data_IF_522822322202
#
_entry.id   IF_522822322202
#
_cell.length_a   1.000
_cell.length_b   1.000
_cell.length_c   1.000
_cell.angle_alpha   90.00
_cell.angle_beta   90.00
_cell.angle_gamma   90.00
#
_symmetry.space_group_name_H-M   'P 1'
#
loop_
_entity.id
_entity.type
_entity.pdbx_description
1 polymer ?
#
# COMPACT_ATOMS: atom_id res chain seq x y z
N UNK A 1 9.96 5.17 -12.41
CA UNK A 1 9.48 4.10 -12.19
C UNK A 1 8.78 3.39 -13.65
N UNK A 2 8.60 1.89 -13.64
CA UNK A 2 8.64 1.16 -14.64
C UNK A 2 6.93 1.18 -14.47
N UNK A 3 5.94 1.34 -15.82
CA UNK A 3 4.68 1.59 -15.75
C UNK A 3 4.11 0.41 -14.67
N UNK A 4 4.68 -0.64 -14.28
CA UNK A 4 4.33 -1.78 -13.53
C UNK A 4 4.48 -1.35 -11.83
N UNK A 5 5.39 -0.29 -11.37
CA UNK A 5 5.57 0.30 -10.37
C UNK A 5 4.42 0.67 -9.97
N UNK A 6 4.23 1.71 -10.83
CA UNK A 6 2.65 2.89 -10.88
C UNK A 6 1.56 2.06 -10.91
N UNK A 7 1.22 0.73 -11.27
CA UNK A 7 -0.34 0.04 -11.11
C UNK A 7 0.38 -1.03 -9.78
N UNK A 8 1.22 -1.53 -9.21
CA UNK A 8 1.58 -1.74 -8.25
C UNK A 8 1.60 -0.52 -7.25
N UNK A 9 1.85 0.41 -6.81
CA UNK A 9 0.98 1.69 -5.83
C UNK A 9 -0.39 1.80 -6.26
N UNK A 10 -1.15 1.58 -7.24
CA UNK A 10 -1.97 2.03 -7.28
C UNK A 10 -3.07 0.55 -6.79
N UNK A 11 -2.75 -0.32 -7.14
CA UNK A 11 -3.33 -1.89 -6.50
C UNK A 11 -3.23 -1.82 -5.15
N UNK A 12 -2.12 -1.24 -4.31
CA UNK A 12 -1.71 -1.63 -2.62
C UNK A 12 -2.41 -0.65 -2.28
N UNK A 13 -2.88 1.04 -2.63
CA UNK A 13 -3.18 1.87 -2.31
C UNK A 13 -5.06 1.55 -2.21
N UNK A 14 -5.81 1.07 -2.96
CA UNK A 14 -7.03 0.65 -3.52
C UNK A 14 -6.78 -0.61 -2.14
N UNK A 15 -6.08 -1.37 -2.14
CA UNK A 15 -6.02 -3.00 -1.40
C UNK A 15 -6.01 -2.37 0.15
N UNK A 16 -5.29 -1.22 0.60
CA UNK A 16 -5.69 -0.60 1.74
C UNK A 16 -6.71 0.27 1.99
N UNK A 17 -7.41 1.20 0.89
CA UNK A 17 -8.56 1.95 1.11
C UNK A 17 -9.96 0.55 1.59
N UNK A 18 -9.88 -0.41 1.07
CA UNK A 18 -10.96 -1.45 1.08
C UNK A 18 -10.56 -2.30 2.31
N UNK A 19 -9.63 -2.73 2.73
CA UNK A 19 -8.74 -3.50 3.88
C UNK A 19 -8.52 -2.93 4.77
N UNK A 20 -8.49 -1.23 5.13
CA UNK A 20 -7.62 -0.87 5.89
C UNK A 20 -6.77 -0.28 6.25
N UNK A 21 -6.06 -2.03 6.07
CA UNK A 21 -4.83 -2.35 6.28
C UNK A 21 -3.90 -3.40 5.94
N UNK A 22 -2.60 -3.35 5.76
CA UNK A 22 -1.59 -4.70 5.11
C UNK A 22 -0.31 -4.83 6.32
N UNK A 23 -0.75 -6.30 6.55
CA UNK A 23 0.37 -6.48 7.18
C UNK A 23 1.75 -7.07 6.07
N UNK A 24 2.93 -7.00 6.15
CA UNK A 24 3.63 -7.09 5.65
C UNK A 24 4.44 -8.49 6.03
N UNK A 25 3.60 -9.72 6.11
CA UNK A 25 3.99 -11.01 6.08
C UNK A 25 4.80 -12.12 4.92
N UNK A 26 4.64 -13.20 5.02
CA UNK A 26 6.05 -14.01 4.20
C UNK A 26 4.72 -14.87 2.80
N UNK A 27 3.31 -14.31 2.83
CA UNK A 27 2.58 -14.48 1.77
C UNK A 27 1.43 -13.14 1.33
N UNK A 28 1.82 -12.61 0.52
CA UNK A 28 0.83 -11.43 -0.50
C UNK A 28 -0.56 -12.14 -0.63
N UNK A 29 -1.66 -11.14 -0.42
CA UNK A 29 -2.89 -11.22 -0.45
C UNK A 29 -3.04 -10.98 -2.29
N UNK A 30 -3.98 -12.20 -2.07
CA UNK A 30 -4.19 -12.60 -3.39
C UNK A 30 -4.16 -11.53 -4.29
N UNK A 31 -5.07 -10.19 -3.94
CA UNK A 31 -5.09 -8.72 -5.18
C UNK A 31 -3.61 -8.60 -5.62
N UNK A 32 -2.40 -8.78 -4.78
CA UNK A 32 -1.11 -8.17 -5.28
C UNK A 32 -0.29 -9.53 -5.09
N UNK A 33 -0.52 -10.81 -5.50
CA UNK A 33 0.14 -11.89 -5.63
C UNK A 33 1.04 -11.98 -7.02
N UNK A 34 0.11 -10.95 -7.95
CA UNK A 34 1.23 -10.70 -9.41
C UNK A 34 2.47 -9.76 -9.06
N UNK A 35 2.67 -9.34 -8.08
CA UNK A 35 4.08 -8.64 -7.91
C UNK A 35 5.00 -9.37 -6.86
N UNK A 36 5.91 -8.94 -6.81
CA UNK A 36 6.83 -9.75 -6.23
C UNK A 36 6.98 -9.11 -4.55
N UNK A 37 7.66 -9.74 -3.57
CA UNK A 37 7.66 -9.05 -2.32
C UNK A 37 8.36 -8.49 -2.36
N UNK A 38 9.30 -8.11 -3.09
CA UNK A 38 10.40 -6.76 -3.16
C UNK A 38 9.72 -5.69 -3.55
N UNK A 39 9.11 -6.00 -5.18
CA UNK A 39 8.36 -5.04 -5.56
C UNK A 39 7.22 -3.73 -4.44
N UNK A 40 6.42 -4.82 -3.55
CA UNK A 40 5.32 -4.21 -2.77
C UNK A 40 6.13 -4.04 -1.33
N UNK A 41 7.45 -4.17 -1.36
CA UNK A 41 8.12 -3.39 0.02
C UNK A 41 8.83 -1.92 -0.42
N UNK A 42 9.23 -2.23 -1.66
CA UNK A 42 9.99 -0.46 -2.36
C UNK A 42 8.99 0.35 -2.57
N UNK A 43 7.76 0.33 -3.08
CA UNK A 43 6.43 0.66 -3.11
C UNK A 43 5.72 0.88 -1.54
N UNK A 44 5.98 -0.15 -0.91
CA UNK A 44 5.37 0.64 0.41
C UNK A 44 5.86 1.66 1.36
N UNK A 45 7.42 1.48 0.92
CA UNK A 45 8.71 2.59 1.45
C UNK A 45 8.04 3.73 0.75
N UNK A 46 8.22 3.44 -0.46
CA UNK A 46 7.88 4.70 -1.72
C UNK A 46 6.79 5.71 -0.74
N UNK A 47 5.51 5.26 -0.85
CA UNK A 47 4.03 5.77 -0.15
C UNK A 47 4.20 6.12 1.56
N UNK A 48 5.00 5.03 2.10
CA UNK A 48 5.61 5.65 3.69
C UNK A 48 6.17 7.16 3.62
N UNK A 49 7.65 6.90 2.67
CA UNK A 49 7.98 8.35 2.34
C UNK A 49 7.15 9.68 1.84
N UNK A 50 6.28 9.27 0.91
CA UNK A 50 5.38 10.30 0.73
C UNK A 50 4.32 10.84 1.58
N UNK A 51 4.68 10.05 2.96
CA UNK A 51 3.14 10.25 4.05
C UNK A 51 1.72 10.07 3.23
N UNK A 52 1.72 9.36 2.61
CA UNK A 52 0.26 8.54 1.90
C UNK A 52 0.09 7.43 2.64
N UNK A 53 1.42 6.53 3.34
CA UNK A 53 0.66 5.24 4.64
C UNK A 53 1.76 5.86 5.84
N UNK A 54 1.14 5.10 7.32
CA UNK A 54 1.84 5.03 8.43
C UNK A 54 2.55 3.63 8.78
N UNK A 55 3.03 3.77 9.49
CA UNK A 55 3.46 1.78 9.94
C UNK A 55 2.86 2.37 11.62
N UNK A 56 2.18 0.88 11.93
CA UNK A 56 1.75 0.67 13.10
C UNK A 56 2.58 -0.67 13.31
N UNK A 57 3.56 -0.65 14.39
CA UNK A 57 3.87 -1.91 15.36
C UNK A 57 3.21 -2.31 16.20
N UNK A 58 2.98 -3.85 15.20
CA UNK A 58 2.46 -4.41 16.04
C UNK A 58 3.27 -5.08 17.13
N UNK A 59 2.74 -6.40 18.03
CA UNK A 59 3.32 -6.89 18.95
C UNK A 59 4.08 -8.40 18.04
N UNK A 60 5.70 -8.58 18.30
CA UNK A 60 6.09 -9.04 17.91
C UNK A 60 7.39 -8.30 16.50
N UNK A 61 6.84 -7.43 16.49
CA UNK A 61 7.38 -6.55 15.15
C UNK A 61 7.14 -6.65 14.44
N UNK A 62 5.90 -6.93 13.86
CA UNK A 62 4.97 -7.00 12.13
C UNK A 62 4.90 -5.28 11.89
N UNK A 63 5.04 -5.10 11.08
CA UNK A 63 4.97 -3.93 10.33
C UNK A 63 3.73 -4.30 9.36
N UNK A 64 2.82 -3.35 10.05
CA UNK A 64 1.28 -3.16 9.51
C UNK A 64 1.49 -1.39 9.36
N UNK A 65 0.69 -1.19 7.74
CA UNK A 65 0.55 -0.32 7.33
C UNK A 65 -0.82 -0.14 6.77
N UNK A 66 -1.23 1.62 6.96
CA UNK A 66 -2.61 1.88 6.73
C UNK A 66 -1.99 3.13 5.92
N UNK A 67 -3.37 3.85 5.58
CA UNK A 67 -3.47 5.33 5.02
C UNK A 67 -3.41 6.17 5.82
N UNK A 68 -2.92 6.82 5.48
CA UNK A 68 -3.21 8.21 6.32
C UNK A 68 -4.43 9.09 6.14
N UNK A 69 -4.53 10.06 6.51
CA UNK A 69 -5.93 10.97 5.89
C UNK A 69 -5.44 11.77 4.56
N UNK A 70 -4.07 12.03 4.13
CA UNK A 70 -3.93 12.37 2.94
C UNK A 70 -3.93 11.20 2.07
N UNK A 71 -3.27 9.81 2.13
CA UNK A 71 -3.37 9.02 1.58
C UNK A 71 -4.91 9.00 0.85
N UNK A 72 -5.65 8.50 2.22
CA UNK A 72 -7.03 8.65 1.68
C UNK A 72 -7.47 9.50 0.79
N UNK A 73 -7.53 10.72 1.26
CA UNK A 73 -7.49 11.81 0.24
C UNK A 73 -7.82 11.41 -1.16
N UNK A 74 -6.17 11.42 -1.73
CA UNK A 74 -5.77 11.33 -2.77
C UNK A 74 -6.17 10.03 -3.60
N UNK A 75 -6.72 9.00 -2.67
CA UNK A 75 -7.17 8.24 -3.27
C UNK A 75 -8.98 8.27 -3.71
N UNK A 76 -9.81 9.41 -3.07
CA UNK A 76 -10.92 9.12 -3.10
C UNK A 76 -11.09 10.16 -4.48
N UNK A 77 -9.82 11.21 -4.87
CA UNK A 77 -9.53 11.84 -5.77
C UNK A 77 -9.58 11.11 -7.06
N UNK A 78 -8.58 9.94 -6.74
CA UNK A 78 -8.63 9.21 -8.24
C UNK A 78 -9.93 8.42 -8.23
N UNK A 79 -10.87 8.06 -7.11
CA UNK A 79 -11.68 7.17 -8.04
C UNK A 79 -12.91 8.14 -8.35
N UNK A 80 -12.73 9.82 -7.94
CA UNK A 80 -13.97 10.61 -8.35
C UNK A 80 -13.95 11.28 -10.01
N UNK A 81 -12.42 10.75 -10.38
CA UNK A 81 -12.04 11.28 -12.32
C UNK A 81 -12.52 9.59 -12.88
N UNK A 82 -12.79 8.44 -12.02
CA UNK A 82 -12.99 7.66 -12.79
C UNK A 82 -14.99 7.19 -13.25
#
# INVERSE_FOLDING_TARGET
MREDGKICALDLMRYLKNHGSFVLNISLPNELKIYSHKQVNEILETLFHYHLLFKIYGKRGLEKYSLTNRGKYVMNKIDSRI
#
